data_IF_605567149864
#
_entry.id   IF_605567149864
#
_cell.length_a   1.000
_cell.length_b   1.000
_cell.length_c   1.000
_cell.angle_alpha   90.00
_cell.angle_beta   90.00
_cell.angle_gamma   90.00
#
_symmetry.space_group_name_H-M   'P 1'
#
loop_
_entity.id
_entity.type
_entity.pdbx_description
1 polymer ?
#
# COMPACT_ATOMS: atom_id res chain seq x y z
N UNK A 1 -14.47 12.66 14.80
CA UNK A 1 -14.52 12.07 13.39
C UNK A 1 -13.25 12.26 12.73
N UNK A 2 -12.63 10.45 12.66
CA UNK A 2 -11.55 10.44 11.77
C UNK A 2 -11.32 10.55 10.51
N UNK A 3 -10.52 11.07 9.58
CA UNK A 3 -10.86 10.69 7.93
C UNK A 3 -9.42 10.57 7.61
N UNK A 4 -9.41 9.47 7.02
CA UNK A 4 -8.20 8.71 6.39
C UNK A 4 -8.38 9.81 4.57
N UNK A 5 -6.94 10.52 4.46
CA UNK A 5 -6.67 11.24 3.16
C UNK A 5 -6.18 10.12 2.15
N UNK A 6 -5.34 9.47 2.93
CA UNK A 6 -4.38 8.15 2.02
C UNK A 6 -4.08 6.89 2.70
N UNK A 7 -3.82 5.83 1.99
CA UNK A 7 -3.64 4.35 2.96
C UNK A 7 -1.98 4.46 1.94
N UNK A 8 -1.25 3.37 3.11
CA UNK A 8 0.28 3.60 2.32
C UNK A 8 0.61 2.45 2.84
N UNK A 9 0.83 1.32 1.84
CA UNK A 9 1.18 -0.14 1.98
C UNK A 9 2.65 -0.07 2.35
N UNK A 10 3.26 0.10 3.73
CA UNK A 10 4.60 0.21 3.95
C UNK A 10 5.48 -0.81 3.36
N UNK A 11 6.68 -1.15 2.92
CA UNK A 11 7.90 -2.21 3.27
C UNK A 11 8.75 -1.83 4.35
N UNK A 12 8.78 -2.25 5.33
CA UNK A 12 9.95 -2.41 5.96
C UNK A 12 11.05 -2.71 5.90
N UNK A 13 12.74 -2.10 5.72
CA UNK A 13 13.19 -2.93 5.08
C UNK A 13 14.10 -3.72 6.34
N UNK A 14 12.99 -4.99 6.17
CA UNK A 14 13.89 -6.40 7.22
C UNK A 14 13.78 -7.51 6.18
N UNK A 15 14.66 -8.50 6.42
CA UNK A 15 14.67 -9.16 5.86
C UNK A 15 14.71 -10.83 6.38
N UNK A 16 14.91 -10.68 7.38
CA UNK A 16 14.99 -11.81 8.63
C UNK A 16 14.22 -11.90 9.29
N UNK A 17 13.81 -13.20 9.42
CA UNK A 17 12.11 -14.04 10.06
C UNK A 17 13.11 -14.88 11.22
N UNK A 18 12.61 -14.83 12.37
CA UNK A 18 12.96 -15.75 13.43
C UNK A 18 11.65 -17.07 12.86
N UNK A 19 11.31 -17.29 12.42
CA UNK A 19 10.18 -18.38 11.86
C UNK A 19 10.47 -19.15 9.80
N UNK A 20 9.93 -20.22 9.56
CA UNK A 20 10.67 -20.46 8.09
C UNK A 20 9.09 -21.20 7.89
N UNK A 21 8.22 -20.16 7.47
CA UNK A 21 7.24 -20.85 6.98
C UNK A 21 6.90 -21.08 5.69
N UNK A 22 6.61 -22.35 5.30
CA UNK A 22 6.18 -23.25 3.80
C UNK A 22 5.48 -22.16 3.11
N UNK A 23 4.61 -22.03 3.54
CA UNK A 23 3.78 -20.83 2.25
C UNK A 23 3.78 -19.53 2.39
N UNK A 24 5.32 -19.06 3.41
CA UNK A 24 5.89 -17.67 2.71
C UNK A 24 6.34 -17.11 1.71
N UNK A 25 4.97 -15.76 1.15
CA UNK A 25 5.54 -15.43 0.08
C UNK A 25 6.97 -14.96 -0.16
N UNK A 26 7.37 -14.27 1.02
CA UNK A 26 8.98 -13.70 0.82
C UNK A 26 9.58 -15.05 0.83
N UNK A 27 9.52 -16.24 1.69
CA UNK A 27 10.44 -17.18 1.38
C UNK A 27 10.45 -18.09 0.30
N UNK A 28 9.25 -18.00 -1.00
CA UNK A 28 8.97 -18.66 -2.33
C UNK A 28 9.99 -17.16 -2.99
N UNK A 29 9.21 -16.28 -2.65
CA UNK A 29 10.61 -15.02 -3.63
C UNK A 29 11.87 -15.64 -3.47
N UNK A 30 12.55 -15.90 -2.11
CA UNK A 30 13.97 -15.97 -1.86
C UNK A 30 14.73 -17.13 -2.78
N UNK A 31 13.35 -18.28 -2.82
CA UNK A 31 14.18 -19.72 -3.78
C UNK A 31 14.17 -19.19 -4.98
N UNK A 32 13.56 -18.72 -5.10
CA UNK A 32 13.96 -18.23 -6.96
C UNK A 32 14.68 -17.23 -7.26
N UNK A 33 15.27 -15.91 -6.76
CA UNK A 33 15.81 -15.40 -6.72
C UNK A 33 16.54 -14.92 -6.26
N UNK A 34 16.74 -15.90 -5.09
CA UNK A 34 18.19 -15.87 -4.18
C UNK A 34 17.85 -14.99 -3.01
N UNK A 35 18.79 -14.89 -2.08
CA UNK A 35 18.73 -13.51 -0.96
C UNK A 35 18.77 -12.21 -1.21
N UNK A 36 17.75 -11.53 -1.42
CA UNK A 36 17.62 -9.82 -1.70
C UNK A 36 19.18 -9.39 -1.18
N UNK A 37 19.30 -8.22 -2.17
CA UNK A 37 20.40 -7.45 -1.58
C UNK A 37 20.75 -6.73 -0.01
N UNK A 38 21.76 -7.41 0.87
CA UNK A 38 21.80 -6.97 1.77
C UNK A 38 21.49 -5.39 2.54
N UNK A 39 21.52 -4.52 0.98
CA UNK A 39 22.03 -2.82 1.21
C UNK A 39 20.60 -2.09 2.15
N UNK A 40 19.44 -3.43 1.92
CA UNK A 40 18.05 -2.73 2.30
C UNK A 40 17.63 -3.22 3.72
N UNK A 41 18.62 -3.05 4.89
CA UNK A 41 18.16 -3.41 6.52
C UNK A 41 18.18 -2.23 7.11
N UNK A 42 17.98 -1.35 6.49
CA UNK A 42 18.32 0.44 7.25
C UNK A 42 17.52 0.93 6.60
N UNK A 43 16.87 2.00 7.56
CA UNK A 43 16.98 3.56 6.62
C UNK A 43 17.83 4.49 6.00
N UNK A 44 17.57 4.76 4.89
CA UNK A 44 18.32 5.51 4.59
C UNK A 44 18.46 6.86 4.74
N UNK A 45 17.47 7.53 5.47
CA UNK A 45 16.90 8.47 6.00
C UNK A 45 16.58 8.78 7.32
N UNK A 46 17.07 9.68 8.20
CA UNK A 46 17.11 10.18 9.48
C UNK A 46 15.43 10.07 9.74
N UNK A 47 15.25 9.52 10.93
CA UNK A 47 13.22 9.33 10.93
C UNK A 47 12.83 10.70 10.74
N UNK A 48 13.18 11.97 11.76
CA UNK A 48 12.69 13.20 11.40
C UNK A 48 12.85 13.77 9.94
N UNK A 49 13.41 13.38 9.36
CA UNK A 49 13.72 13.71 6.96
C UNK A 49 12.40 12.92 7.14
N UNK A 50 12.59 11.48 7.29
CA UNK A 50 11.24 10.78 6.83
C UNK A 50 10.09 11.31 7.50
N UNK A 51 9.65 12.08 8.50
CA UNK A 51 8.63 12.39 9.16
C UNK A 51 7.96 13.54 8.59
N UNK A 52 9.05 14.63 8.39
CA UNK A 52 9.02 15.91 6.98
C UNK A 52 8.36 15.47 6.09
N UNK A 53 9.00 14.29 4.86
CA UNK A 53 8.32 13.85 4.10
C UNK A 53 7.01 13.04 3.85
N UNK A 54 6.78 12.31 5.08
CA UNK A 54 5.10 11.65 5.49
C UNK A 54 4.77 13.28 6.24
N UNK A 55 5.01 14.00 6.39
CA UNK A 55 3.97 15.18 7.27
C UNK A 55 2.36 15.14 6.86
N UNK A 56 1.63 15.39 7.48
CA UNK A 56 0.08 15.85 7.46
C UNK A 56 -0.16 16.90 6.08
N UNK A 57 0.98 18.03 6.21
CA UNK A 57 0.81 18.81 5.27
C UNK A 57 1.17 18.56 3.74
N UNK A 58 2.08 17.55 3.36
CA UNK A 58 2.79 16.86 2.19
C UNK A 58 1.48 16.46 1.91
N UNK A 59 0.68 15.29 2.23
CA UNK A 59 0.36 14.25 2.33
C UNK A 59 -1.38 14.94 2.18
N UNK A 60 -1.43 16.30 2.04
CA UNK A 60 -2.88 16.48 2.57
C UNK A 60 -3.88 16.09 3.51
N UNK A 61 -3.36 15.57 4.78
CA UNK A 61 -4.21 15.34 5.79
C UNK A 61 -3.29 14.13 6.22
N UNK A 62 -4.35 13.58 7.13
CA UNK A 62 -4.13 12.21 8.35
C UNK A 62 -4.05 10.78 6.76
N UNK A 63 -3.10 9.95 7.18
CA UNK A 63 -2.84 9.17 6.56
C UNK A 63 -3.21 7.94 7.09
N UNK A 64 -3.28 6.26 6.90
CA UNK A 64 -2.29 5.56 7.46
C UNK A 64 -1.68 4.69 6.86
N UNK A 65 -0.79 4.19 7.46
CA UNK A 65 0.37 3.33 7.32
C UNK A 65 0.14 1.82 7.47
N UNK A 66 0.44 1.11 6.87
CA UNK A 66 0.85 -0.64 7.04
C UNK A 66 1.77 -0.99 7.18
N UNK A 67 2.41 -1.33 7.95
CA UNK A 67 4.19 -1.61 8.38
C UNK A 67 4.26 -2.65 8.23
N UNK A 68 4.72 -3.52 7.09
CA UNK A 68 5.44 -5.03 6.82
C UNK A 68 6.45 -4.97 6.67
N UNK A 69 7.49 -6.01 6.53
CA UNK A 69 8.74 -6.31 6.95
C UNK A 69 8.79 -7.36 5.47
N UNK A 70 9.51 -7.78 4.54
CA UNK A 70 10.18 -8.94 4.12
C UNK A 70 10.90 -9.99 5.29
N UNK A 71 10.46 -9.81 6.64
CA UNK A 71 10.52 -10.77 7.35
C UNK A 71 9.56 -10.47 8.92
N UNK A 72 9.98 -10.61 9.80
CA UNK A 72 9.45 -10.20 11.01
C UNK A 72 9.53 -9.00 11.27
N UNK A 73 8.54 -8.05 10.97
CA UNK A 73 8.85 -6.55 11.14
C UNK A 73 9.35 -6.09 12.33
N UNK A 74 9.01 -6.74 13.56
CA UNK A 74 9.70 -6.22 15.05
C UNK A 74 10.83 -6.35 15.07
N UNK A 75 11.58 -6.82 14.19
CA UNK A 75 13.06 -7.17 14.12
C UNK A 75 14.08 -5.63 13.66
N UNK A 76 13.09 -5.23 12.94
CA UNK A 76 13.84 -3.77 12.48
C UNK A 76 14.24 -2.96 13.29
N UNK A 77 15.16 -2.39 14.12
CA UNK A 77 15.81 -1.91 15.31
C UNK A 77 15.04 -0.48 15.21
N UNK A 78 14.77 0.13 13.77
CA UNK A 78 14.18 1.50 13.93
C UNK A 78 12.49 1.75 14.22
N UNK A 79 12.11 0.45 13.88
CA UNK A 79 10.53 0.62 13.68
C UNK A 79 9.94 1.29 15.00
N UNK A 80 10.03 1.25 16.14
CA UNK A 80 9.74 1.84 17.20
C UNK A 80 9.69 2.97 17.12
N UNK A 81 10.51 3.92 17.38
CA UNK A 81 10.70 5.13 16.97
C UNK A 81 10.24 5.78 15.21
N UNK A 82 10.31 4.87 14.53
CA UNK A 82 9.40 5.22 13.39
C UNK A 82 7.73 5.65 13.75
N UNK A 83 7.53 4.41 14.59
CA UNK A 83 5.78 4.23 14.43
C UNK A 83 5.50 5.16 15.64
N UNK A 84 6.29 5.74 16.76
CA UNK A 84 5.62 6.84 17.72
C UNK A 84 6.27 7.91 16.52
N UNK A 85 6.78 8.53 16.08
CA UNK A 85 7.06 9.52 15.06
C UNK A 85 5.58 9.90 14.05
N UNK A 86 5.26 8.61 13.98
CA UNK A 86 4.16 8.85 12.78
C UNK A 86 2.93 8.96 13.77
N UNK A 87 2.84 8.29 14.94
CA UNK A 87 1.69 8.93 15.82
C UNK A 87 1.43 10.04 16.16
N UNK A 88 3.18 10.95 16.70
CA UNK A 88 2.74 12.28 17.04
C UNK A 88 2.21 12.81 15.99
N UNK A 89 3.01 12.41 14.91
CA UNK A 89 2.38 13.31 13.66
C UNK A 89 0.70 13.49 13.49
N UNK A 90 0.21 12.38 14.10
CA UNK A 90 -1.45 12.17 13.92
C UNK A 90 -2.22 11.15 12.99
N UNK A 91 -1.03 10.58 12.62
CA UNK A 91 -1.32 9.29 11.52
C UNK A 91 -1.63 8.12 12.21
N UNK A 92 -2.38 6.93 11.59
CA UNK A 92 -3.01 5.65 12.16
C UNK A 92 -1.64 5.01 11.38
N UNK A 93 -0.73 3.60 12.37
CA UNK A 93 -0.21 3.13 12.14
C UNK A 93 -0.93 1.23 12.31
N UNK A 94 -1.20 0.89 11.00
CA UNK A 94 -0.79 -1.14 11.60
C UNK A 94 0.30 -1.61 10.93
N UNK A 95 0.43 -2.94 12.13
CA UNK A 95 1.76 -3.37 12.30
C UNK A 95 1.73 -4.81 11.60
N UNK A 96 2.36 -5.41 10.75
CA UNK A 96 2.17 -6.98 10.21
C UNK A 96 3.44 -7.59 11.06
N UNK A 97 2.80 -9.17 12.42
CA UNK A 97 3.81 -9.47 12.79
C UNK A 97 3.40 -11.09 13.05
N UNK A 98 4.78 -11.64 13.07
CA UNK A 98 4.22 -13.16 13.88
C UNK A 98 3.99 -13.28 15.14
N UNK A 99 3.86 -12.06 16.04
CA UNK A 99 3.32 -12.10 17.42
C UNK A 99 4.29 -12.14 18.10
N UNK A 100 5.61 -12.89 18.40
CA UNK A 100 7.01 -13.41 19.13
C UNK A 100 7.81 -12.55 19.64
N UNK A 101 7.51 -11.19 19.36
CA UNK A 101 8.49 -10.16 19.28
C UNK A 101 8.23 -9.07 21.17
N UNK A 102 8.08 -9.72 22.00
CA UNK A 102 7.74 -9.20 23.33
C UNK A 102 8.15 -7.88 23.68
N UNK A 103 9.44 -7.89 23.13
CA UNK A 103 9.74 -5.92 23.57
C UNK A 103 8.91 -5.19 22.69
N UNK A 104 8.84 -5.51 21.34
CA UNK A 104 8.14 -4.14 20.59
C UNK A 104 6.89 -4.10 21.10
N UNK A 105 5.83 -5.20 21.25
CA UNK A 105 4.53 -5.22 22.00
C UNK A 105 4.18 -4.49 23.40
N UNK A 106 5.35 -4.45 24.34
CA UNK A 106 5.50 -4.01 25.70
C UNK A 106 5.95 -2.53 25.42
N UNK A 107 6.86 -2.26 24.05
CA UNK A 107 6.89 -0.65 23.74
C UNK A 107 5.31 -0.31 23.37
N UNK A 108 4.71 -0.62 22.58
CA UNK A 108 3.82 -0.29 22.03
C UNK A 108 2.45 -0.33 23.20
N UNK A 109 2.55 -1.04 23.84
CA UNK A 109 1.71 -1.01 25.46
C UNK A 109 1.67 0.39 26.12
N UNK A 110 2.91 0.35 26.25
CA UNK A 110 3.38 1.36 27.37
C UNK A 110 3.13 3.13 26.54
N UNK A 111 3.03 3.31 25.66
CA UNK A 111 2.41 4.51 24.87
C UNK A 111 0.78 5.15 25.40
N UNK A 112 0.54 6.14 25.34
CA UNK A 112 -0.25 6.99 26.01
C UNK A 112 -1.92 6.01 25.15
N UNK A 113 -2.56 6.39 25.60
CA UNK A 113 -4.25 5.85 25.47
C UNK A 113 -4.75 6.31 23.97
N UNK A 114 -4.14 7.48 24.00
CA UNK A 114 -4.76 8.31 22.47
C UNK A 114 -3.56 7.66 21.69
N UNK A 115 -2.33 7.89 21.24
CA UNK A 115 -1.06 7.06 20.75
C UNK A 115 -1.73 5.22 19.88
N UNK A 116 -2.14 4.88 21.38
CA UNK A 116 -2.69 3.57 21.50
C UNK A 116 -3.88 2.88 20.85
N UNK A 117 -4.92 4.13 20.75
CA UNK A 117 -5.75 4.14 20.06
C UNK A 117 -6.09 4.47 18.86
N UNK A 118 -4.81 4.80 17.91
CA UNK A 118 -4.27 4.90 16.40
C UNK A 118 -3.30 3.59 16.05
N UNK A 119 -3.33 2.62 17.13
CA UNK A 119 -2.53 1.90 16.30
C UNK A 119 -3.21 -0.17 16.50
N UNK A 120 -3.10 -0.13 15.22
CA UNK A 120 -4.18 -1.65 14.54
C UNK A 120 -2.39 -2.69 14.87
N UNK A 121 -2.46 -3.70 15.30
CA UNK A 121 -1.60 -4.90 15.05
C UNK A 121 -2.35 -6.17 14.16
N UNK A 122 -2.12 -6.61 12.83
CA UNK A 122 -1.93 -7.98 12.15
C UNK A 122 -1.33 -8.89 12.68
N UNK A 123 -1.48 -9.59 13.71
CA UNK A 123 -0.89 -10.88 14.52
C UNK A 123 -1.43 -12.13 13.15
N UNK A 124 -0.16 -12.55 12.07
CA UNK A 124 0.41 -13.99 11.82
C UNK A 124 0.16 -14.97 12.79
N UNK A 125 -0.83 -15.99 12.79
CA UNK A 125 -1.04 -16.73 13.60
C UNK A 125 -0.24 -18.28 12.42
N UNK A 126 0.79 -18.23 12.70
CA UNK A 126 1.26 -19.50 11.88
C UNK A 126 1.91 -20.54 12.97
N UNK A 127 0.71 -21.50 13.24
CA UNK A 127 0.33 -22.21 14.48
C UNK A 127 2.20 -23.42 14.40
N UNK A 128 1.94 -24.32 13.16
CA UNK A 128 2.88 -25.37 13.27
C UNK A 128 4.52 -24.33 13.45
N UNK A 129 4.79 -23.11 12.88
CA UNK A 129 6.13 -22.83 13.57
C UNK A 129 6.22 -22.66 14.85
N UNK A 130 4.97 -21.97 15.36
CA UNK A 130 4.81 -22.02 16.86
C UNK A 130 5.22 -23.03 17.73
N UNK A 131 3.99 -23.90 17.23
CA UNK A 131 4.93 -25.52 18.07
C UNK A 131 6.17 -26.00 17.80
N UNK A 132 6.84 -25.47 16.47
CA UNK A 132 7.72 -26.41 16.51
C UNK A 132 8.83 -25.67 17.43
N UNK A 133 8.68 -24.12 17.25
CA UNK A 133 9.89 -23.24 18.51
C UNK A 133 9.29 -23.35 20.02
N UNK A 134 8.06 -23.96 20.35
CA UNK A 134 7.55 -23.89 21.75
C UNK A 134 7.26 -22.12 22.02
N UNK A 135 6.69 -21.77 20.98
CA UNK A 135 6.29 -20.24 21.55
C UNK A 135 5.05 -20.04 21.73
N UNK A 136 4.19 -21.01 21.33
CA UNK A 136 2.79 -20.87 21.40
C UNK A 136 1.93 -20.05 22.53
N UNK A 137 2.36 -20.16 23.88
CA UNK A 137 1.96 -19.47 24.45
C UNK A 137 2.73 -17.95 25.34
N UNK A 138 3.70 -17.60 24.26
CA UNK A 138 4.62 -16.33 24.58
C UNK A 138 3.56 -15.68 23.27
N UNK A 139 3.19 -15.97 22.27
CA UNK A 139 2.18 -15.70 21.21
C UNK A 139 1.05 -15.17 21.54
N UNK A 140 0.23 -15.81 22.28
CA UNK A 140 -1.42 -15.27 23.22
C UNK A 140 -1.29 -14.73 24.55
N UNK A 141 -0.02 -14.48 24.70
CA UNK A 141 0.17 -13.55 25.90
C UNK A 141 0.62 -12.41 25.15
N UNK A 142 1.10 -12.30 24.19
CA UNK A 142 1.10 -11.12 23.60
C UNK A 142 0.29 -10.27 22.92
N UNK A 143 -0.20 -11.35 22.61
CA UNK A 143 -1.97 -10.94 21.29
C UNK A 143 -3.01 -10.48 22.47
N UNK A 144 -2.97 -11.29 23.97
CA UNK A 144 -3.71 -10.88 24.92
C UNK A 144 -3.16 -9.19 25.89
N UNK A 145 -1.76 -9.08 25.98
CA UNK A 145 -1.64 -7.87 26.26
C UNK A 145 -1.84 -6.64 25.20
N UNK A 146 -1.45 -7.17 24.17
CA UNK A 146 -1.76 -5.53 23.45
C UNK A 146 -3.52 -5.43 23.44
N UNK A 147 -4.37 -6.31 23.38
CA UNK A 147 -6.02 -6.21 23.34
C UNK A 147 -6.33 -5.63 24.81
N UNK A 148 -5.76 -5.95 25.92
CA UNK A 148 -6.31 -5.68 27.11
C UNK A 148 -5.36 -3.78 27.32
N UNK A 149 -4.57 -3.71 26.71
CA UNK A 149 -3.83 -2.07 26.47
C UNK A 149 -4.53 -1.15 25.75
N UNK A 150 -5.58 -1.66 24.84
CA UNK A 150 -6.71 -1.29 23.92
C UNK A 150 -6.08 -1.08 22.86
N UNK A 151 -5.30 -1.43 21.99
CA UNK A 151 -5.09 -1.67 20.79
C UNK A 151 -5.55 -2.38 20.13
N UNK A 152 -6.15 -2.00 18.76
CA UNK A 152 -7.02 -3.08 18.13
C UNK A 152 -6.11 -3.73 17.01
N UNK A 153 -6.52 -5.40 16.63
CA UNK A 153 -5.82 -6.03 16.33
C UNK A 153 -7.14 -6.98 15.59
N UNK A 154 -6.33 -8.08 14.99
CA UNK A 154 -6.56 -9.03 13.90
C UNK A 154 -6.09 -10.01 14.73
N UNK A 155 -6.47 -11.56 14.30
CA UNK A 155 -5.03 -12.87 14.62
C UNK A 155 -5.84 -13.54 13.29
N UNK A 156 -4.70 -13.94 12.12
CA UNK A 156 -5.51 -14.68 10.63
C UNK A 156 -4.16 -15.44 10.78
N UNK A 157 -4.49 -16.32 10.44
CA UNK A 157 -4.51 -18.18 10.34
C UNK A 157 -3.91 -17.91 8.49
N UNK A 158 -2.89 -18.59 8.01
CA UNK A 158 -3.30 -19.12 6.65
C UNK A 158 -3.67 -20.20 6.74
N UNK A 159 -4.81 -20.50 5.65
CA UNK A 159 -5.64 -21.88 5.35
C UNK A 159 -4.55 -22.57 4.59
N UNK A 160 -3.33 -23.27 4.99
CA UNK A 160 -2.42 -23.93 4.52
C UNK A 160 -2.67 -25.43 4.62
N UNK A 161 -2.35 -26.22 3.54
CA UNK A 161 -2.53 -28.05 3.69
C UNK A 161 -1.71 -28.21 5.02
N UNK A 162 -0.44 -27.57 5.19
CA UNK A 162 0.20 -28.29 6.40
C UNK A 162 -0.60 -27.67 7.86
N UNK A 163 -1.67 -27.32 7.86
CA UNK A 163 -2.42 -26.59 9.06
C UNK A 163 -3.31 -27.61 9.21
N UNK A 164 -3.86 -28.61 8.37
CA UNK A 164 -5.29 -29.36 8.18
C UNK A 164 -5.17 -30.27 9.35
N UNK A 165 -4.24 -31.03 9.32
CA UNK A 165 -4.00 -32.26 10.55
C UNK A 165 -4.29 -31.41 11.84
N UNK A 166 -4.34 -29.63 11.64
CA UNK A 166 -4.03 -29.53 13.26
C UNK A 166 -5.52 -28.64 13.44
N UNK A 167 -6.22 -28.78 12.72
CA UNK A 167 -7.62 -27.70 12.51
C UNK A 167 -8.02 -27.51 13.73
N UNK A 168 -8.94 -28.63 14.44
CA UNK A 168 -9.38 -29.01 15.72
C UNK A 168 -8.31 -28.21 17.07
N UNK A 169 -6.89 -28.59 16.62
CA UNK A 169 -6.39 -28.04 18.20
C UNK A 169 -6.12 -27.05 17.97
N UNK A 170 -5.95 -26.13 16.42
CA UNK A 170 -6.22 -24.75 16.91
C UNK A 170 -7.18 -24.08 16.58
N UNK A 171 -8.24 -24.97 16.39
CA UNK A 171 -9.76 -23.94 17.10
C UNK A 171 -9.88 -23.88 18.46
N UNK A 172 -9.15 -25.12 19.28
CA UNK A 172 -9.21 -25.14 20.65
C UNK A 172 -8.07 -24.24 21.48
N UNK A 173 -7.16 -24.33 20.78
CA UNK A 173 -6.33 -22.85 21.59
C UNK A 173 -6.58 -21.59 21.56
N UNK A 174 -7.34 -21.33 19.94
CA UNK A 174 -7.88 -20.24 19.95
C UNK A 174 -9.22 -19.36 20.55
N UNK A 175 -10.18 -20.92 21.09
CA UNK A 175 -11.09 -20.76 22.09
C UNK A 175 -10.80 -20.51 23.18
N UNK A 176 -9.50 -20.97 23.81
CA UNK A 176 -9.31 -20.88 25.31
C UNK A 176 -8.29 -20.02 25.36
N UNK A 177 -8.07 -19.27 24.77
CA UNK A 177 -7.34 -18.08 24.88
C UNK A 177 -7.63 -16.81 24.23
N UNK A 178 -8.46 -16.90 23.25
CA UNK A 178 -8.67 -15.44 22.90
C UNK A 178 -10.54 -15.33 22.87
N UNK A 179 -11.10 -16.84 22.90
CA UNK A 179 -12.85 -16.27 23.39
C UNK A 179 -13.35 -16.57 21.79
N UNK A 180 -12.93 -16.30 20.56
CA UNK A 180 -13.41 -16.69 19.54
C UNK A 180 -12.07 -17.84 18.47
N UNK A 181 -12.44 -17.80 17.45
CA UNK A 181 -11.89 -18.38 16.37
C UNK A 181 -10.74 -16.64 15.54
N UNK A 182 -9.79 -17.11 15.28
CA UNK A 182 -8.82 -16.29 14.26
C UNK A 182 -9.53 -16.77 12.56
N UNK A 183 -9.16 -15.34 12.13
CA UNK A 183 -9.71 -15.20 10.75
C UNK A 183 -8.52 -16.44 9.77
N UNK A 184 -8.97 -16.32 8.76
CA UNK A 184 -8.52 -17.14 7.64
C UNK A 184 -7.84 -16.39 6.83
N UNK A 185 -6.65 -16.30 6.29
CA UNK A 185 -6.05 -15.80 4.96
C UNK A 185 -5.51 -17.08 3.95
N UNK A 186 -5.34 -16.88 2.78
CA UNK A 186 -4.87 -17.62 1.76
C UNK A 186 -3.92 -17.92 1.48
N UNK A 187 -3.41 -19.23 1.17
CA UNK A 187 -2.20 -19.53 1.05
C UNK A 187 -2.05 -19.68 -0.61
N UNK A 188 -0.94 -18.71 -0.78
CA UNK A 188 -1.16 -18.36 -2.41
C UNK A 188 0.23 -18.01 -2.98
N UNK A 189 0.47 -18.76 -4.41
CA UNK A 189 1.67 -18.61 -5.10
C UNK A 189 2.08 -17.05 -5.49
N UNK A 190 3.30 -16.65 -5.42
CA UNK A 190 3.76 -15.54 -5.34
C UNK A 190 4.95 -15.00 -6.47
N UNK A 191 4.87 -16.46 -7.35
CA UNK A 191 6.55 -16.17 -8.35
C UNK A 191 5.60 -15.87 -9.49
N UNK A 192 4.61 -15.76 -9.57
CA UNK A 192 3.76 -15.96 -11.20
C UNK A 192 3.02 -15.00 -10.99
N UNK A 193 2.78 -14.33 -12.85
CA UNK A 193 1.71 -12.93 -13.01
C UNK A 193 0.34 -13.30 -12.31
N UNK A 194 0.17 -15.09 -12.60
CA UNK A 194 -1.01 -15.40 -12.20
C UNK A 194 -1.33 -15.76 -10.63
N UNK A 195 -1.97 -15.73 -9.82
CA UNK A 195 -2.08 -16.23 -8.64
C UNK A 195 -2.71 -17.40 -8.73
N UNK A 196 -1.95 -18.24 -7.94
CA UNK A 196 -2.88 -19.55 -7.46
C UNK A 196 -2.73 -19.45 -6.24
N UNK A 197 -3.96 -20.55 -5.65
CA UNK A 197 -4.00 -21.48 -4.64
C UNK A 197 -2.70 -22.51 -4.36
N UNK A 198 -2.05 -22.69 -3.20
CA UNK A 198 -0.85 -22.98 -2.63
C UNK A 198 -1.54 -24.12 -1.83
N UNK A 199 -2.48 -25.01 -2.46
CA UNK A 199 -3.37 -26.13 -2.27
C UNK A 199 -3.06 -27.31 -3.01
N UNK A 200 -2.97 -28.36 -2.38
CA UNK A 200 -3.02 -29.64 -3.48
C UNK A 200 -4.33 -30.32 -3.46
N UNK A 201 -5.10 -30.26 -2.31
CA UNK A 201 -6.90 -29.99 -2.01
C UNK A 201 -7.71 -29.45 -3.64
N UNK A 202 -8.34 -30.22 -4.05
CA UNK A 202 -9.73 -29.73 -4.79
C UNK A 202 -10.22 -28.28 -4.23
N UNK A 203 -10.29 -27.26 -4.69
CA UNK A 203 -10.89 -26.27 -3.97
C UNK A 203 -11.95 -26.35 -3.51
N UNK A 204 -13.27 -27.16 -3.68
CA UNK A 204 -14.58 -26.99 -3.35
C UNK A 204 -13.69 -28.44 -1.54
N UNK A 205 -13.07 -28.95 -2.16
CA UNK A 205 -12.56 -29.80 -0.80
C UNK A 205 -11.90 -29.03 0.48
N UNK A 206 -10.93 -28.02 -0.47
CA UNK A 206 -10.30 -27.06 0.51
C UNK A 206 -10.97 -25.89 1.29
N UNK A 207 -12.11 -25.25 0.89
CA UNK A 207 -13.21 -24.63 1.57
C UNK A 207 -13.97 -25.44 2.12
N UNK A 208 -14.37 -26.57 2.41
CA UNK A 208 -15.11 -27.08 2.97
C UNK A 208 -14.70 -27.61 4.69
N UNK A 209 -13.32 -27.93 4.15
CA UNK A 209 -12.13 -28.26 4.82
C UNK A 209 -12.12 -26.93 6.22
N UNK A 210 -12.28 -25.65 5.59
CA UNK A 210 -11.48 -24.15 6.59
C UNK A 210 -12.97 -23.78 6.71
N UNK A 211 -14.31 -23.87 6.32
CA UNK A 211 -15.79 -23.31 6.72
C UNK A 211 -16.27 -23.18 8.30
N UNK A 212 -15.13 -23.86 8.82
CA UNK A 212 -15.73 -24.02 10.13
C UNK A 212 -15.32 -22.85 11.02
N UNK A 213 -13.98 -22.06 10.18
CA UNK A 213 -13.78 -20.72 11.46
C UNK A 213 -14.78 -19.52 11.45
N UNK A 214 -15.57 -19.86 10.09
CA UNK A 214 -16.77 -18.87 10.09
C UNK A 214 -15.53 -17.54 9.71
N UNK A 215 -14.51 -17.12 8.46
CA UNK A 215 -14.04 -15.78 8.20
C UNK A 215 -14.46 -15.36 7.42
N UNK A 216 -15.40 -14.27 7.50
CA UNK A 216 -15.79 -13.45 6.39
C UNK A 216 -14.38 -12.69 5.71
N UNK A 217 -13.32 -12.53 6.06
CA UNK A 217 -12.51 -12.41 5.28
C UNK A 217 -12.15 -13.24 4.01
N UNK A 218 -11.82 -14.21 4.91
CA UNK A 218 -11.64 -15.81 3.96
C UNK A 218 -12.72 -15.73 2.51
N UNK A 219 -13.78 -15.44 2.68
CA UNK A 219 -15.33 -15.45 2.18
C UNK A 219 -15.00 -14.86 1.13
N UNK A 220 -14.69 -13.85 1.70
CA UNK A 220 -14.98 -12.66 0.62
C UNK A 220 -13.49 -12.71 -0.21
N UNK A 221 -12.21 -13.26 0.48
CA UNK A 221 -11.18 -13.19 -0.61
C UNK A 221 -11.32 -14.42 -1.74
N UNK A 222 -12.00 -15.46 -1.15
CA UNK A 222 -12.30 -16.72 -2.17
C UNK A 222 -13.44 -15.78 -3.99
N UNK A 223 -14.66 -15.14 -3.11
CA UNK A 223 -15.82 -15.12 -3.71
C UNK A 223 -14.87 -13.68 -4.90
N UNK A 224 -13.78 -13.01 -4.56
CA UNK A 224 -13.15 -12.11 -5.46
C UNK A 224 -12.15 -12.66 -6.25
N UNK A 225 -11.83 -14.08 -5.51
CA UNK A 225 -10.87 -14.26 -6.26
C UNK A 225 -10.39 -14.23 -8.10
N UNK A 226 -9.29 -13.99 -8.13
CA UNK A 226 -9.15 -13.66 -9.59
C UNK A 226 -9.89 -12.77 -10.57
N UNK A 227 -10.40 -11.81 -10.03
CA UNK A 227 -11.06 -10.78 -10.06
C UNK A 227 -10.28 -9.57 -11.10
N UNK A 228 -10.27 -9.77 -12.05
CA UNK A 228 -9.22 -8.52 -12.46
C UNK A 228 -10.16 -6.86 -12.33
N UNK A 229 -9.44 -5.95 -12.63
CA UNK A 229 -10.46 -5.00 -12.36
C UNK A 229 -9.90 -3.53 -13.68
N UNK A 230 -9.48 -4.75 -14.75
CA UNK A 230 -9.48 -3.49 -16.48
C UNK A 230 -10.24 -2.82 -16.28
N UNK A 231 -11.38 -2.56 -16.33
CA UNK A 231 -12.29 -2.48 -17.04
C UNK A 231 -12.61 -0.45 -15.93
N UNK A 232 -12.39 -0.57 -14.76
CA UNK A 232 -12.73 0.29 -13.68
C UNK A 232 -11.71 1.27 -13.79
N UNK A 233 -11.50 2.66 -13.30
CA UNK A 233 -10.42 3.83 -13.01
C UNK A 233 -9.86 3.35 -11.33
N UNK A 234 -8.61 3.13 -11.49
CA UNK A 234 -8.02 2.51 -10.20
C UNK A 234 -6.95 3.86 -9.54
N UNK A 235 -7.45 4.48 -8.19
CA UNK A 235 -7.23 5.67 -7.48
C UNK A 235 -6.05 5.36 -7.23
N UNK A 236 -5.32 4.09 -7.40
CA UNK A 236 -3.93 3.20 -6.27
C UNK A 236 -2.74 4.77 -7.30
N UNK A 237 -1.94 5.10 -6.34
CA UNK A 237 -0.81 5.65 -7.01
C UNK A 237 -1.38 7.62 -6.78
N UNK A 238 -2.67 7.51 -6.14
CA UNK A 238 -3.65 9.03 -5.70
C UNK A 238 -3.85 8.85 -4.21
N UNK A 239 -4.87 7.78 -3.58
CA UNK A 239 -5.78 7.65 -2.89
C UNK A 239 -4.82 6.32 -1.81
N UNK A 240 -3.80 5.62 -2.62
CA UNK A 240 -3.11 4.67 -1.76
C UNK A 240 -2.00 4.67 -2.27
N UNK A 241 -0.75 4.44 -1.98
CA UNK A 241 0.55 3.68 -2.46
C UNK A 241 1.31 2.44 -1.79
N UNK A 242 2.00 1.87 -2.84
CA UNK A 242 3.36 1.21 -1.92
C UNK A 242 4.40 1.99 -1.66
N UNK A 243 5.00 1.85 -0.36
CA UNK A 243 5.98 2.96 -0.50
C UNK A 243 7.37 2.12 0.85
N UNK A 244 8.79 1.95 -0.11
CA UNK A 244 9.57 1.65 0.74
C UNK A 244 10.45 2.43 1.01
N UNK A 245 10.36 1.91 2.56
CA UNK A 245 10.35 3.09 3.33
C UNK A 245 12.22 2.99 4.08
N UNK A 246 12.87 2.04 3.45
CA UNK A 246 14.35 2.00 3.29
C UNK A 246 14.70 3.35 2.59
N UNK A 247 14.30 3.83 1.30
CA UNK A 247 14.60 4.63 0.58
C UNK A 247 13.71 5.31 0.09
N UNK A 248 12.54 5.60 0.35
CA UNK A 248 11.73 6.20 -0.25
C UNK A 248 11.06 5.98 -1.37
N UNK A 249 10.97 4.92 -1.76
CA UNK A 249 10.09 4.83 -3.52
C UNK A 249 8.53 4.53 -3.20
N UNK A 250 8.46 5.53 -3.75
CA UNK A 250 6.61 5.63 -3.88
C UNK A 250 6.34 4.93 -5.47
N UNK A 251 4.98 3.76 -5.30
CA UNK A 251 4.77 3.28 -6.18
C UNK A 251 3.32 3.35 -6.14
N UNK A 252 2.58 2.96 -7.20
CA UNK A 252 0.93 3.32 -7.46
C UNK A 252 0.14 2.36 -6.86
N UNK A 253 1.11 1.01 -6.60
CA UNK A 253 0.39 -0.40 -5.57
C UNK A 253 1.32 -1.60 -5.38
N UNK A 254 1.19 -2.60 -4.97
CA UNK A 254 1.88 -3.24 -4.23
C UNK A 254 2.57 -3.69 -5.61
N UNK A 255 1.87 -4.14 -6.71
CA UNK A 255 2.46 -5.28 -7.27
C UNK A 255 2.88 -4.34 -8.80
N UNK A 256 2.79 -3.17 -8.93
CA UNK A 256 3.50 -2.28 -9.81
C UNK A 256 4.96 -2.13 -9.41
N UNK A 257 6.05 -2.26 -10.25
CA UNK A 257 7.41 -2.19 -10.27
C UNK A 257 7.80 -0.51 -10.12
N UNK A 258 6.92 0.11 -10.98
CA UNK A 258 8.06 1.09 -11.36
C UNK A 258 7.40 2.23 -10.26
N UNK A 259 8.43 3.02 -9.91
CA UNK A 259 9.01 4.09 -9.21
C UNK A 259 8.03 5.30 -9.65
N UNK A 260 6.79 6.13 -9.22
CA UNK A 260 6.24 7.20 -9.28
C UNK A 260 6.78 8.37 -8.91
N UNK A 261 7.67 8.36 -7.74
CA UNK A 261 8.54 9.39 -7.42
C UNK A 261 9.45 8.33 -5.97
N UNK A 262 10.88 9.24 -5.97
CA UNK A 262 11.18 8.78 -4.66
C UNK A 262 11.32 9.96 -3.51
N UNK A 263 10.16 9.69 -2.68
CA UNK A 263 9.84 10.29 -1.55
C UNK A 263 10.48 11.49 -0.48
N UNK A 264 11.49 10.57 -0.59
CA UNK A 264 12.64 11.24 0.52
C UNK A 264 13.73 12.15 -0.10
N UNK A 265 13.78 11.83 -0.94
CA UNK A 265 15.07 12.53 -2.22
C UNK A 265 14.55 13.95 -1.88
N UNK A 266 13.33 14.52 -1.81
CA UNK A 266 12.76 16.03 -2.37
C UNK A 266 11.83 16.46 -1.38
N UNK A 267 12.20 16.66 -0.21
CA UNK A 267 10.69 16.74 0.64
C UNK A 267 10.05 17.98 -0.04
N UNK A 268 10.54 18.61 -0.21
CA UNK A 268 10.22 20.34 -0.90
C UNK A 268 9.14 20.33 -2.05
N UNK A 269 9.73 18.84 -2.69
CA UNK A 269 8.97 19.17 -3.96
C UNK A 269 7.63 18.57 -3.32
N UNK A 270 6.31 18.97 -4.07
CA UNK A 270 5.14 18.47 -4.20
C UNK A 270 4.81 16.95 -4.83
N UNK A 271 4.08 16.18 -4.36
CA UNK A 271 3.83 14.61 -4.56
C UNK A 271 3.31 14.88 -5.84
N UNK A 272 3.78 13.83 -6.83
CA UNK A 272 2.95 14.39 -8.48
C UNK A 272 1.92 12.80 -8.37
N UNK A 273 1.01 13.20 -8.01
CA UNK A 273 -0.14 12.37 -7.91
C UNK A 273 -0.20 11.60 -9.37
N UNK A 274 -0.15 10.33 -9.96
CA UNK A 274 -0.44 9.83 -10.88
C UNK A 274 -1.31 8.16 -10.49
N UNK A 275 -2.34 7.71 -10.63
CA UNK A 275 -3.49 6.82 -10.57
C UNK A 275 -2.95 5.88 -11.55
N UNK A 276 -3.48 4.62 -11.15
CA UNK A 276 -3.04 3.24 -11.92
C UNK A 276 -4.04 3.36 -13.48
N UNK A 277 -5.04 4.14 -13.11
CA UNK A 277 -6.22 4.28 -14.41
C UNK A 277 -6.83 3.24 -14.70
N UNK A 278 -7.59 3.02 -15.76
CA UNK A 278 -8.11 2.11 -16.61
C UNK A 278 -7.02 1.05 -17.13
N UNK A 279 -7.06 -0.03 -17.08
CA UNK A 279 -6.60 -1.40 -18.08
C UNK A 279 -5.26 -2.10 -16.85
N UNK A 280 -6.05 -1.73 -16.20
CA UNK A 280 -5.10 -2.82 -15.00
C UNK A 280 -4.69 -4.05 -15.37
N UNK A 281 -3.32 -4.11 -16.05
CA UNK A 281 -2.87 -5.45 -16.43
C UNK A 281 -2.87 -7.00 -15.23
N UNK A 282 -2.90 -6.58 -14.10
CA UNK A 282 -2.63 -7.68 -13.38
C UNK A 282 -4.28 -8.62 -13.17
N UNK A 283 -4.27 -9.77 -13.47
CA UNK A 283 -5.36 -10.76 -12.96
C UNK A 283 -6.31 -11.02 -12.17
N UNK A 284 -5.38 -10.15 -10.97
CA UNK A 284 -6.18 -10.25 -9.67
C UNK A 284 -5.67 -8.95 -8.89
N UNK A 285 -7.19 -8.68 -7.89
CA UNK A 285 -6.17 -7.00 -7.33
C UNK A 285 -5.70 -7.53 -6.18
N UNK A 286 -4.08 -7.87 -6.20
CA UNK A 286 -3.65 -8.15 -5.12
C UNK A 286 -3.27 -7.06 -4.01
N UNK A 287 -3.83 -5.96 -3.80
CA UNK A 287 -3.88 -4.73 -3.01
C UNK A 287 -5.37 -5.02 -2.21
N UNK A 288 -5.32 -5.74 -1.88
CA UNK A 288 -6.37 -6.38 -1.30
C UNK A 288 -6.16 -5.14 0.21
N UNK A 289 -5.19 -5.07 0.55
CA UNK A 289 -5.23 -4.41 2.10
C UNK A 289 -6.14 -3.11 1.33
N UNK A 290 -5.49 -2.54 0.28
CA UNK A 290 -6.34 -1.27 -0.01
C UNK A 290 -7.61 -1.20 -0.72
N UNK A 291 -7.61 -2.72 -1.56
CA UNK A 291 -9.44 -3.33 -1.75
C UNK A 291 -10.04 -3.23 -0.59
N UNK A 292 -9.83 -4.51 0.24
CA UNK A 292 -10.45 -4.58 1.10
C UNK A 292 -10.86 -3.90 2.79
N UNK A 293 -9.53 -2.92 3.10
CA UNK A 293 -9.63 -2.27 4.24
C UNK A 293 -9.94 -0.67 4.05
N UNK A 294 -9.21 0.08 3.08
CA UNK A 294 -9.97 1.54 3.18
C UNK A 294 -10.59 1.70 1.89
N UNK A 295 -11.27 0.07 1.36
CA UNK A 295 -11.87 0.31 -0.02
C UNK A 295 -12.60 1.66 -0.64
N UNK A 296 -12.39 1.88 -1.69
CA UNK A 296 -12.64 2.85 -2.57
C UNK A 296 -11.47 3.08 -3.15
N UNK A 297 -10.32 2.45 -3.63
CA UNK A 297 -9.54 2.95 -4.23
C UNK A 297 -10.16 2.93 -5.80
N UNK A 298 -11.11 1.99 -5.90
CA UNK A 298 -12.29 2.32 -6.82
C UNK A 298 -13.39 2.08 -6.76
N UNK A 299 -13.97 3.70 -6.70
CA UNK A 299 -15.30 4.26 -6.36
C UNK A 299 -16.14 2.98 -6.75
N UNK A 300 -16.64 2.55 -8.15
CA UNK A 300 -17.31 1.81 -8.28
C UNK A 300 -17.81 0.60 -8.17
N UNK A 301 -16.52 -0.44 -7.20
CA UNK A 301 -17.18 -1.72 -7.06
C UNK A 301 -16.68 -1.36 -5.41
N UNK A 302 -18.11 -2.02 -5.30
CA UNK A 302 -19.15 -2.35 -3.62
C UNK A 302 -17.80 -3.27 -3.10
N UNK A 303 -17.75 -3.29 -1.78
CA UNK A 303 -16.96 -4.00 -1.05
C UNK A 303 -17.19 -3.61 0.66
N UNK A 304 -17.41 -5.08 1.19
CA UNK A 304 -17.52 -4.81 2.84
C UNK A 304 -16.67 -4.00 3.32
N UNK A 305 -16.71 -3.26 4.54
CA UNK A 305 -15.45 -2.29 5.11
C UNK A 305 -14.64 -3.35 5.93
N UNK A 306 -13.48 -2.70 6.21
CA UNK A 306 -12.40 -3.93 6.79
C UNK A 306 -12.71 -4.17 8.01
N UNK A 307 -13.92 -3.50 8.68
CA UNK A 307 -14.21 -3.85 9.89
C UNK A 307 -14.85 -4.98 9.99
N UNK A 308 -15.60 -5.04 9.28
CA UNK A 308 -16.80 -5.90 8.95
C UNK A 308 -15.75 -7.74 8.73
N UNK A 309 -14.99 -7.38 7.46
CA UNK A 309 -13.99 -8.39 7.48
C UNK A 309 -13.37 -8.69 8.64
N UNK A 310 -12.38 -8.33 9.11
CA UNK A 310 -11.55 -8.60 10.18
C UNK A 310 -11.87 -8.06 11.80
N UNK A 311 -13.19 -7.74 12.48
CA UNK A 311 -13.57 -7.48 13.47
C UNK A 311 -13.95 -8.96 14.36
N UNK A 312 -13.99 -9.21 15.35
CA UNK A 312 -14.80 -10.37 16.28
C UNK A 312 -14.69 -10.05 17.70
N UNK A 313 -16.09 -10.17 17.86
CA UNK A 313 -16.98 -9.93 19.22
C UNK A 313 -16.40 -11.00 19.98
N UNK A 314 -15.38 -10.78 20.90
CA UNK A 314 -15.68 -11.35 22.29
C UNK A 314 -16.68 -11.91 23.35
N UNK A 315 -16.42 -12.83 24.09
CA UNK A 315 -17.75 -13.40 24.86
C UNK A 315 -18.16 -12.34 25.94
N UNK A 316 -17.25 -11.40 26.26
CA UNK A 316 -17.48 -10.78 26.77
C UNK A 316 -18.51 -9.41 26.35
N UNK A 317 -18.28 -8.97 25.12
CA UNK A 317 -18.65 -8.28 24.68
C UNK A 317 -17.43 -7.35 24.10
N UNK A 318 -16.64 -7.46 24.27
CA UNK A 318 -15.27 -6.46 23.57
C UNK A 318 -14.68 -6.71 22.10
N UNK A 319 -13.89 -6.06 21.74
CA UNK A 319 -13.95 -5.97 20.30
C UNK A 319 -12.55 -5.99 19.64
N UNK A 320 -12.01 -7.10 18.99
CA UNK A 320 -10.82 -6.99 18.26
C UNK A 320 -10.38 -5.87 17.79
N UNK A 321 -11.17 -5.11 17.00
CA UNK A 321 -11.33 -3.36 16.31
C UNK A 321 -12.29 -2.67 17.34
N UNK A 322 -11.46 -1.69 17.77
CA UNK A 322 -12.26 -0.68 18.66
C UNK A 322 -11.52 0.67 18.71
N UNK A 323 -12.09 1.77 19.44
CA UNK A 323 -12.00 3.23 19.15
C UNK A 323 -11.46 3.59 18.12
N UNK A 324 -10.73 4.30 17.72
CA UNK A 324 -10.28 5.38 16.52
C UNK A 324 -9.80 4.24 15.24
N UNK A 325 -9.87 3.23 15.45
CA UNK A 325 -9.65 2.16 14.18
C UNK A 325 -10.49 1.42 14.01
N UNK A 326 -12.08 1.46 14.75
CA UNK A 326 -13.00 0.45 13.78
C UNK A 326 -13.71 2.60 13.66
N UNK A 327 -13.65 3.25 13.69
CA UNK A 327 -14.18 4.29 12.81
C UNK A 327 -13.51 4.60 11.58
N UNK A 328 -12.40 4.33 11.46
CA UNK A 328 -11.72 4.50 10.69
C UNK A 328 -12.06 3.29 9.27
N UNK A 329 -11.91 1.96 9.94
CA UNK A 329 -12.12 0.90 9.04
C UNK A 329 -13.59 0.73 8.99
N UNK A 330 -14.69 1.50 9.39
CA UNK A 330 -15.70 1.71 8.89
C UNK A 330 -15.86 2.76 7.80
N UNK A 331 -15.00 3.58 7.25
CA UNK A 331 -15.09 4.04 6.53
C UNK A 331 -14.27 3.69 4.58
N UNK A 332 -14.46 4.61 4.18
CA UNK A 332 -13.38 4.12 2.68
C UNK A 332 -12.99 5.80 2.52
N UNK A 333 -11.30 5.48 1.82
CA UNK A 333 -11.13 6.43 1.27
C UNK A 333 -11.28 7.22 0.03
N UNK A 334 -12.32 7.09 -0.47
CA UNK A 334 -12.80 7.83 -1.55
C UNK A 334 -13.81 8.91 -0.63
N UNK A 335 -14.55 8.50 0.19
CA UNK A 335 -15.02 9.58 0.95
C UNK A 335 -14.75 10.87 1.23
N UNK A 336 -13.40 10.44 1.48
CA UNK A 336 -12.23 11.79 2.04
C UNK A 336 -11.92 12.27 0.92
N UNK A 337 -12.10 12.42 -0.48
CA UNK A 337 -11.34 12.05 -1.86
C UNK A 337 -12.34 13.02 -2.71
N UNK A 338 -11.53 13.84 -3.55
CA UNK A 338 -12.56 13.51 -5.34
C UNK A 338 -12.38 12.93 -6.00
N UNK A 339 -12.53 12.37 -6.91
CA UNK A 339 -12.69 11.54 -7.95
C UNK A 339 -12.52 12.25 -9.21
N UNK A 340 -11.71 11.66 -10.00
CA UNK A 340 -10.94 12.79 -11.30
C UNK A 340 -12.37 13.08 -11.94
N UNK A 341 -12.73 13.90 -12.57
CA UNK A 341 -12.96 14.29 -13.89
C UNK A 341 -12.70 13.85 -15.16
N UNK A 342 -14.06 13.39 -15.84
CA UNK A 342 -13.60 12.61 -17.27
C UNK A 342 -12.28 12.82 -17.81
N UNK A 343 -12.40 14.31 -18.07
CA UNK A 343 -11.08 14.69 -18.82
C UNK A 343 -9.20 14.34 -17.77
N UNK A 344 -9.78 14.51 -17.07
CA UNK A 344 -8.41 13.79 -15.83
C UNK A 344 -8.25 12.88 -16.10
N UNK A 345 -8.91 11.88 -15.87
CA UNK A 345 -9.40 10.44 -16.33
C UNK A 345 -8.35 10.01 -17.94
N UNK A 346 -9.00 10.93 -18.57
CA UNK A 346 -8.28 10.67 -20.32
C UNK A 346 -6.76 11.10 -19.96
N UNK A 347 -7.00 11.80 -19.00
CA UNK A 347 -4.80 12.31 -19.36
C UNK A 347 -4.38 11.42 -18.81
N UNK A 348 -4.88 11.21 -17.21
CA UNK A 348 -4.08 10.08 -16.33
C UNK A 348 -3.78 8.83 -17.08
N UNK A 349 -4.66 8.50 -17.69
CA UNK A 349 -4.53 7.32 -18.45
C UNK A 349 -3.77 6.66 -19.85
N UNK A 350 -4.20 7.97 -20.50
CA UNK A 350 -2.96 8.33 -21.63
C UNK A 350 -2.22 8.25 -21.47
N UNK A 351 -0.99 8.73 -20.07
CA UNK A 351 0.02 9.24 -19.80
C UNK A 351 0.67 7.20 -19.44
N UNK A 352 -0.31 6.86 -18.73
CA UNK A 352 -0.12 5.76 -18.47
C UNK A 352 0.35 5.02 -19.68
N UNK A 353 -0.43 4.83 -20.53
CA UNK A 353 -0.58 4.30 -21.93
C UNK A 353 1.10 4.43 -22.18
N UNK A 354 0.81 5.64 -22.62
CA UNK A 354 2.45 6.10 -23.28
C UNK A 354 3.71 5.61 -22.68
N UNK A 355 3.81 5.88 -21.02
CA UNK A 355 4.90 5.09 -20.10
C UNK A 355 5.17 3.86 -20.57
N UNK A 356 4.07 3.01 -20.69
CA UNK A 356 3.92 1.70 -20.69
C UNK A 356 4.24 0.87 -22.34
N UNK A 357 4.39 1.93 -23.39
CA UNK A 357 4.40 2.11 -24.90
C UNK A 357 3.45 0.88 -25.38
N UNK A 358 2.01 1.38 -25.06
CA UNK A 358 1.12 1.16 -25.51
C UNK A 358 0.29 1.92 -26.22
N UNK A 359 -0.80 1.74 -27.10
CA UNK A 359 -1.07 2.75 -28.00
C UNK A 359 -2.48 3.81 -27.76
N UNK A 360 -2.41 4.80 -27.53
CA UNK A 360 -3.09 5.89 -27.01
C UNK A 360 -4.28 6.09 -27.96
N UNK A 361 -5.34 6.83 -28.00
CA UNK A 361 -6.37 7.40 -28.64
C UNK A 361 -6.36 8.78 -29.02
N UNK A 362 -7.16 9.12 -30.06
CA UNK A 362 -7.01 10.84 -30.86
C UNK A 362 -7.46 11.48 -29.71
N UNK A 363 -8.59 10.92 -29.02
CA UNK A 363 -9.11 12.02 -28.08
C UNK A 363 -7.81 12.30 -26.89
N UNK A 364 -7.25 11.61 -26.42
CA UNK A 364 -6.18 12.10 -25.52
C UNK A 364 -4.64 12.97 -26.06
N UNK A 365 -4.88 12.69 -27.58
CA UNK A 365 -3.58 12.81 -28.25
C UNK A 365 -4.01 14.64 -28.35
N UNK A 366 -5.45 14.77 -28.90
CA UNK A 366 -6.19 15.96 -28.76
C UNK A 366 -6.28 17.08 -27.87
N UNK A 367 -6.65 16.11 -26.22
CA UNK A 367 -6.46 16.83 -25.31
C UNK A 367 -5.14 17.50 -25.08
N UNK A 368 -3.94 16.40 -24.98
CA UNK A 368 -2.61 16.59 -24.79
C UNK A 368 -2.50 17.70 -25.21
N UNK A 369 -2.34 18.08 -26.98
CA UNK A 369 -2.29 19.25 -27.83
C UNK A 369 -3.26 20.45 -26.88
N UNK A 370 -3.99 20.52 -26.64
CA UNK A 370 -4.91 21.34 -25.79
C UNK A 370 -4.35 22.16 -24.70
N UNK A 371 -3.83 20.79 -24.18
CA UNK A 371 -2.89 21.43 -22.47
C UNK A 371 -1.43 21.95 -23.18
N UNK A 372 -0.64 21.77 -24.24
CA UNK A 372 0.23 21.86 -24.59
C UNK A 372 0.11 23.67 -24.86
N UNK A 373 -1.24 23.69 -26.23
CA UNK A 373 -1.39 25.16 -26.57
C UNK A 373 -1.81 26.27 -25.45
N UNK A 374 -2.65 26.21 -24.26
CA UNK A 374 -2.72 26.66 -23.55
C UNK A 374 -0.98 27.47 -22.66
N UNK A 375 -0.81 25.84 -22.13
CA UNK A 375 0.72 26.73 -21.63
C UNK A 375 1.73 27.40 -22.66
N UNK A 376 1.37 27.54 -23.85
CA UNK A 376 2.39 28.06 -25.27
C UNK A 376 1.97 29.44 -25.60
N UNK A 377 0.68 29.75 -25.07
CA UNK A 377 0.33 31.28 -24.72
C UNK A 377 1.25 32.20 -24.40
N UNK A 378 1.42 31.38 -22.75
CA UNK A 378 2.54 32.46 -21.97
C UNK A 378 4.32 32.06 -21.94
N UNK A 379 4.11 30.78 -22.68
CA UNK A 379 5.66 29.85 -22.43
C UNK A 379 6.05 29.31 -23.92
N UNK A 380 7.63 29.67 -23.79
CA UNK A 380 8.14 28.95 -24.96
C UNK A 380 8.60 27.59 -24.20
N UNK A 381 8.03 26.25 -24.94
CA UNK A 381 8.28 25.22 -24.30
C UNK A 381 8.99 24.32 -24.70
N UNK A 382 9.96 23.66 -23.90
CA UNK A 382 11.53 22.54 -23.89
C UNK A 382 10.64 21.21 -23.09
N UNK A 383 11.14 20.65 -23.75
CA UNK A 383 10.99 18.79 -23.35
C UNK A 383 12.30 18.44 -22.82
N UNK A 384 11.79 17.98 -21.90
CA UNK A 384 13.37 17.68 -21.13
C UNK A 384 12.69 16.07 -20.59
N UNK A 385 13.82 15.07 -21.12
CA UNK A 385 13.24 13.94 -20.70
C UNK A 385 14.18 12.78 -21.93
N UNK A 386 14.51 11.75 -21.97
CA UNK A 386 14.47 10.54 -23.03
C UNK A 386 13.92 9.23 -22.78
N UNK A 387 12.67 9.33 -22.48
CA UNK A 387 11.47 8.18 -22.23
C UNK A 387 10.76 8.44 -23.32
N UNK A 388 9.73 7.12 -22.97
CA UNK A 388 8.97 6.48 -23.95
C UNK A 388 7.58 8.08 -23.86
N UNK A 389 7.79 8.94 -22.77
CA UNK A 389 6.68 9.86 -23.17
C UNK A 389 7.37 11.07 -24.00
N UNK A 390 8.86 11.41 -23.98
CA UNK A 390 9.27 12.71 -24.45
C UNK A 390 9.32 12.05 -25.68
N UNK A 391 9.54 10.75 -26.57
CA UNK A 391 9.02 10.55 -27.87
C UNK A 391 8.13 10.53 -28.70
N UNK A 392 7.04 10.01 -27.78
CA UNK A 392 5.75 10.28 -27.99
C UNK A 392 5.40 11.66 -28.32
N UNK A 393 5.22 12.73 -27.52
CA UNK A 393 5.53 14.11 -27.59
C UNK A 393 6.13 14.47 -28.87
N UNK A 394 6.98 14.48 -29.37
CA UNK A 394 7.72 14.67 -30.21
C UNK A 394 7.39 14.37 -31.77
N UNK A 395 6.63 13.11 -31.28
CA UNK A 395 5.95 12.49 -33.12
C UNK A 395 4.87 12.88 -32.94
N UNK A 396 3.95 13.04 -32.16
CA UNK A 396 2.25 13.36 -31.74
C UNK A 396 1.67 14.74 -31.85
N UNK A 397 2.51 15.54 -31.33
CA UNK A 397 2.27 16.61 -31.01
C UNK A 397 3.23 18.03 -31.34
N UNK A 398 2.34 19.16 -31.68
CA UNK A 398 2.80 20.09 -32.28
C UNK A 398 3.36 21.37 -31.34
N UNK A 399 4.60 21.68 -31.05
CA UNK A 399 5.27 22.50 -30.28
C UNK A 399 5.71 24.01 -31.00
N UNK A 400 5.35 25.12 -31.17
CA UNK A 400 5.76 25.98 -31.47
C UNK A 400 6.90 27.20 -31.06
N UNK A 401 7.65 27.32 -31.48
CA UNK A 401 8.90 27.82 -31.15
C UNK A 401 8.17 29.21 -30.90
N UNK A 402 8.30 29.91 -29.80
CA UNK A 402 8.28 31.74 -29.67
C UNK A 402 9.37 32.04 -28.75
N UNK A 403 9.30 33.23 -28.85
CA UNK A 403 10.48 34.49 -28.09
C UNK A 403 9.70 34.72 -26.57
N UNK A 404 9.06 34.09 -25.99
CA UNK A 404 8.25 33.88 -24.64
C UNK A 404 9.28 33.81 -23.42
N UNK A 405 9.30 33.57 -22.63
CA UNK A 405 10.16 32.94 -21.42
C UNK A 405 9.77 31.22 -21.62
N UNK A 406 10.79 30.94 -21.59
CA UNK A 406 11.09 29.14 -21.89
C UNK A 406 10.18 28.41 -20.27
N UNK A 407 9.44 27.83 -20.82
CA UNK A 407 9.31 26.80 -19.63
C UNK A 407 9.68 25.11 -19.85
N UNK A 408 10.33 24.65 -19.07
CA UNK A 408 10.70 23.07 -19.02
C UNK A 408 9.31 21.96 -18.92
N UNK A 409 9.17 21.16 -19.88
CA UNK A 409 8.27 20.16 -19.34
C UNK A 409 9.05 18.50 -19.08
N UNK A 410 9.36 18.72 -17.96
CA UNK A 410 9.42 16.95 -17.47
C UNK A 410 8.69 15.92 -18.07
N UNK A 411 9.11 14.83 -18.65
CA UNK A 411 8.38 13.81 -19.42
C UNK A 411 8.90 12.50 -17.79
N UNK A 412 10.09 12.57 -17.82
CA UNK A 412 10.44 11.41 -16.57
C UNK A 412 9.91 12.48 -14.77
N UNK A 413 8.41 11.82 -14.76
CA UNK A 413 8.00 12.17 -13.44
C UNK A 413 8.60 12.07 -12.35
N UNK A 414 9.13 10.61 -12.20
CA UNK A 414 9.72 9.88 -10.97
C UNK A 414 11.22 10.64 -10.49
N UNK A 415 11.86 11.31 -11.40
CA UNK A 415 12.89 12.13 -10.81
C UNK A 415 12.60 13.48 -10.99
N UNK A 416 11.56 13.90 -11.05
CA UNK A 416 11.40 15.66 -11.15
C UNK A 416 11.91 16.16 -10.45
N UNK A 417 11.93 16.05 -8.96
CA UNK A 417 12.70 16.72 -7.39
C UNK A 417 13.94 16.71 -8.29
N UNK A 418 14.67 16.05 -8.06
CA UNK A 418 16.25 16.26 -8.62
C UNK A 418 16.79 16.79 -10.12
N UNK A 419 15.62 16.50 -11.14
CA UNK A 419 15.73 17.20 -12.05
C UNK A 419 15.29 18.63 -12.28
N UNK A 420 14.47 19.37 -11.40
CA UNK A 420 14.19 20.39 -10.67
C UNK A 420 15.32 21.14 -10.03
N UNK A 421 16.09 20.73 -9.34
CA UNK A 421 17.08 21.14 -8.55
C UNK A 421 17.91 21.38 -9.58
N UNK A 422 18.48 20.51 -10.79
CA UNK A 422 19.52 20.39 -11.54
C UNK A 422 19.45 21.55 -12.64
N UNK A 423 17.99 21.79 -12.88
CA UNK A 423 17.34 22.51 -13.76
C UNK A 423 17.61 24.18 -13.35
N UNK A 424 17.40 24.32 -11.83
CA UNK A 424 17.54 25.71 -11.05
C UNK A 424 18.54 26.00 -10.98
N UNK A 425 20.17 25.07 -10.56
CA UNK A 425 21.25 25.63 -10.58
C UNK A 425 21.83 25.72 -12.22
N UNK A 426 21.14 25.31 -13.22
CA UNK A 426 21.47 25.82 -14.43
C UNK A 426 20.48 27.20 -14.80
N UNK A 427 19.87 27.50 -14.06
CA UNK A 427 18.92 29.36 -13.86
C UNK A 427 17.48 28.68 -14.76
N UNK A 428 16.97 27.62 -14.56
CA UNK A 428 15.70 26.90 -15.23
C UNK A 428 14.55 27.56 -13.76
N UNK A 429 13.52 28.35 -14.10
CA UNK A 429 12.96 27.47 -12.80
C UNK A 429 11.37 27.86 -12.66
N UNK A 430 11.35 28.23 -14.40
CA UNK A 430 9.71 27.49 -14.76
C UNK A 430 9.76 26.18 -15.51
N UNK A 431 9.57 25.63 -14.40
CA UNK A 431 9.39 23.79 -14.75
C UNK A 431 7.82 22.72 -14.06
N UNK A 432 7.38 22.32 -15.08
CA UNK A 432 6.47 21.67 -15.17
C UNK A 432 6.27 20.39 -15.37
N UNK A 433 5.92 19.15 -14.36
CA UNK A 433 5.42 17.75 -14.86
C UNK A 433 4.70 17.66 -15.81
N UNK A 434 5.05 16.45 -16.50
CA UNK A 434 4.18 16.02 -17.62
C UNK A 434 2.96 15.48 -16.87
N UNK A 435 2.92 15.14 -15.70
CA UNK A 435 1.66 14.67 -15.26
C UNK A 435 0.45 15.93 -14.70
N UNK A 436 0.84 16.99 -14.43
CA UNK A 436 0.59 17.66 -13.96
C UNK A 436 -0.16 19.00 -15.17
N UNK A 437 0.29 18.88 -16.38
CA UNK A 437 -0.36 19.35 -17.40
C UNK A 437 -1.54 19.85 -17.52
N UNK A 438 -2.70 18.74 -17.32
CA UNK A 438 -3.57 18.92 -17.29
C UNK A 438 -4.30 20.01 -15.88
N UNK A 439 -3.38 20.13 -14.97
CA UNK A 439 -4.02 21.40 -14.30
C UNK A 439 -3.53 22.66 -14.75
N UNK A 440 -2.57 23.05 -15.20
CA UNK A 440 -2.51 24.34 -16.28
C UNK A 440 -3.63 24.56 -16.72
N UNK A 441 -4.20 23.55 -17.52
CA UNK A 441 -5.75 24.06 -18.52
C UNK A 441 -6.82 24.35 -17.51
N UNK A 442 -6.72 23.86 -16.42
CA UNK A 442 -8.07 24.21 -15.42
C UNK A 442 -7.65 26.24 -14.79
N UNK A 443 -6.36 26.02 -14.48
CA UNK A 443 -6.17 27.34 -14.48
C UNK A 443 -5.97 28.61 -15.28
N UNK A 444 -6.44 28.22 -16.20
CA UNK A 444 -6.07 29.33 -17.48
C UNK A 444 -7.63 29.53 -17.58
#
# INVERSE_FOLDING_TARGET
MYTIKRFFDCQVPVNRCNFECDYCTVGQWKKVNGEGPKEYTEFKYPIEHMIKALSKERLGGTCAFNLCGNGETFLHPQLLDLVEALLNEGHFVSIVSNGTITKGIDYLCNLDAEMRSRIFIKFSFHYTELLKKNLLNKYFENVNKAHKAGISLTVELVASDGNVPYIEEIKKVCMENLGVLCHLTDPRANTTTDIRHLTEMPMEEHLKVWEPFHSALFDYRQATWGQNRREHFCYGGVWSFNLGLGNGKLKQCYRNSDTVQWLFENIDEPIHYLPRGYHCSFAHCFNSHVFDCLCGVIPEVSSPFYAELRNRVLPDGTEWIKGAYKEIYNRRVCENNVEYTDVEKLFADGIIRVWNNEETNMEFASLFQECIDVVQEKNNIEIYGDDNISNWIKENIVIKSNELSKLILITDYAEIGPLKEKLAKDGYTNVVSVVDLVKCKKEA
#
